data_IF_208438828057
#
_entry.id   IF_208438828057
#
_cell.length_a   1.000
_cell.length_b   1.000
_cell.length_c   1.000
_cell.angle_alpha   90.00
_cell.angle_beta   90.00
_cell.angle_gamma   90.00
#
_symmetry.space_group_name_H-M   'P 1'
#
loop_
_entity.id
_entity.type
_entity.pdbx_description
1 polymer ?
#
# COMPACT_ATOMS: atom_id res chain seq x y z
N UNK A 1 15.75 -16.92 -26.92
CA UNK A 1 15.48 -15.42 -27.12
C UNK A 1 16.89 -14.81 -26.93
N UNK A 2 17.39 -13.80 -27.95
CA UNK A 2 17.87 -12.89 -27.77
C UNK A 2 17.63 -11.85 -26.35
N UNK A 3 18.71 -11.90 -25.67
CA UNK A 3 18.67 -10.86 -24.36
C UNK A 3 18.83 -9.33 -24.77
N UNK A 4 17.82 -8.62 -24.41
CA UNK A 4 17.84 -6.99 -24.48
C UNK A 4 19.23 -6.64 -23.74
N UNK A 5 20.37 -6.31 -24.61
CA UNK A 5 21.63 -5.86 -23.85
C UNK A 5 21.45 -4.82 -23.20
N UNK A 6 20.56 -3.69 -23.96
CA UNK A 6 20.50 -2.50 -23.27
C UNK A 6 19.98 -2.51 -21.54
N UNK A 7 18.95 -3.20 -21.44
CA UNK A 7 18.31 -3.38 -20.43
C UNK A 7 18.72 -3.92 -19.41
N UNK A 8 19.45 -4.98 -19.89
CA UNK A 8 20.08 -6.01 -19.34
C UNK A 8 21.35 -4.95 -18.34
N UNK A 9 22.01 -4.00 -19.15
CA UNK A 9 23.17 -3.18 -18.65
C UNK A 9 22.39 -2.18 -17.46
N UNK A 10 21.15 -1.42 -17.85
CA UNK A 10 20.98 -0.61 -17.35
C UNK A 10 20.41 -1.93 -15.69
N UNK A 11 19.83 -2.64 -15.89
CA UNK A 11 19.44 -3.39 -14.64
C UNK A 11 21.25 -3.74 -13.79
N UNK A 12 21.86 -4.39 -14.15
CA UNK A 12 23.06 -4.35 -13.75
C UNK A 12 23.38 -3.44 -13.00
N UNK A 13 23.46 -2.10 -13.93
CA UNK A 13 24.04 -0.72 -13.39
C UNK A 13 23.03 -0.13 -11.92
N UNK A 14 21.45 -0.82 -11.75
CA UNK A 14 20.46 -0.56 -11.00
C UNK A 14 20.98 -1.17 -9.28
N UNK A 15 21.26 -2.67 -9.94
CA UNK A 15 22.07 -3.36 -8.99
C UNK A 15 23.51 -3.25 -8.14
N UNK A 16 24.88 -2.68 -9.30
CA UNK A 16 25.36 -1.73 -8.57
C UNK A 16 25.29 -0.85 -7.80
N UNK A 17 24.20 0.35 -8.07
CA UNK A 17 23.98 1.43 -6.96
C UNK A 17 23.08 0.81 -6.09
N UNK A 18 22.39 -0.49 -6.15
CA UNK A 18 21.44 -0.75 -4.52
C UNK A 18 22.64 -1.52 -3.88
N UNK A 19 23.53 -1.66 -4.38
CA UNK A 19 24.83 -2.56 -3.56
C UNK A 19 25.49 -1.70 -2.90
N UNK A 20 25.57 -0.58 -3.47
CA UNK A 20 27.03 0.59 -2.47
C UNK A 20 26.30 1.82 -2.31
N UNK A 21 25.05 1.73 -2.26
CA UNK A 21 23.88 2.89 -1.61
C UNK A 21 23.79 2.65 0.15
N UNK A 22 23.22 2.79 0.86
CA UNK A 22 23.02 2.95 2.10
C UNK A 22 21.69 3.54 1.76
N UNK A 23 20.38 2.85 1.61
CA UNK A 23 18.91 3.03 1.71
C UNK A 23 18.31 3.47 2.67
N UNK A 24 17.91 4.69 3.06
CA UNK A 24 17.20 4.99 4.22
C UNK A 24 15.57 5.50 4.25
N UNK A 25 15.27 5.40 2.87
CA UNK A 25 13.52 5.32 2.63
C UNK A 25 12.93 4.01 2.98
N UNK A 26 12.47 3.84 3.86
CA UNK A 26 11.43 2.36 4.55
C UNK A 26 10.67 1.68 3.52
N UNK A 27 10.33 2.53 2.10
CA UNK A 27 9.56 1.83 0.93
C UNK A 27 10.65 0.99 0.28
N UNK A 28 11.61 1.72 0.09
CA UNK A 28 12.62 1.06 -0.55
C UNK A 28 13.42 -0.31 0.20
N UNK A 29 12.76 -1.12 0.77
CA UNK A 29 13.51 -2.64 1.61
C UNK A 29 13.63 -3.42 0.40
N UNK A 30 14.99 -3.95 0.69
CA UNK A 30 15.05 -4.85 -0.12
C UNK A 30 14.58 -6.50 0.34
N UNK A 31 13.95 -7.05 -1.48
CA UNK A 31 13.16 -8.55 -1.32
C UNK A 31 14.34 -9.50 -1.25
N UNK A 32 13.82 -11.17 -1.07
CA UNK A 32 14.22 -11.72 -0.96
C UNK A 32 14.62 -12.32 -2.37
N UNK A 33 15.33 -12.93 -2.82
CA UNK A 33 15.43 -13.32 -3.48
C UNK A 33 14.72 -14.52 -4.62
N UNK A 34 13.76 -15.28 -3.35
CA UNK A 34 12.34 -15.50 -3.66
C UNK A 34 11.46 -15.10 -4.08
N UNK A 35 11.35 -13.66 -3.68
CA UNK A 35 10.56 -12.78 -4.30
C UNK A 35 10.23 -12.35 -5.50
N UNK A 36 11.73 -11.56 -6.02
CA UNK A 36 12.10 -11.60 -7.62
C UNK A 36 12.24 -12.78 -8.48
N UNK A 37 12.41 -13.99 -7.64
CA UNK A 37 12.01 -15.40 -8.26
C UNK A 37 10.42 -15.39 -8.99
N UNK A 38 9.87 -15.33 -8.10
CA UNK A 38 8.20 -15.54 -8.42
C UNK A 38 7.66 -14.47 -8.89
N UNK A 39 8.38 -13.03 -9.39
CA UNK A 39 7.87 -12.06 -10.05
C UNK A 39 8.25 -12.13 -11.45
N UNK A 40 9.41 -12.73 -11.40
CA UNK A 40 9.98 -12.54 -13.36
C UNK A 40 9.12 -14.43 -13.43
N UNK A 41 8.66 -14.92 -12.81
CA UNK A 41 7.91 -16.15 -13.01
C UNK A 41 6.86 -16.39 -14.15
N UNK A 42 6.37 -18.01 -14.46
CA UNK A 42 5.40 -17.61 -15.88
C UNK A 42 4.30 -17.35 -15.25
N UNK A 43 3.76 -16.81 -14.21
CA UNK A 43 2.64 -16.40 -13.46
C UNK A 43 2.46 -15.52 -14.08
N UNK A 44 3.57 -14.26 -14.50
CA UNK A 44 3.29 -13.10 -15.37
C UNK A 44 2.80 -13.33 -16.94
N UNK A 45 2.49 -14.28 -17.33
CA UNK A 45 1.90 -14.87 -18.36
C UNK A 45 0.30 -15.22 -18.36
N UNK A 46 -0.25 -15.23 -16.79
CA UNK A 46 -1.45 -15.57 -16.65
C UNK A 46 -2.58 -14.70 -16.48
N UNK A 47 -3.58 -14.27 -16.77
CA UNK A 47 -4.62 -13.29 -16.50
C UNK A 47 -5.74 -14.18 -15.77
N UNK A 48 -5.88 -13.64 -14.69
CA UNK A 48 -6.69 -14.02 -13.90
C UNK A 48 -7.46 -13.30 -12.97
N UNK A 49 -8.71 -12.44 -13.21
CA UNK A 49 -9.48 -11.97 -13.21
C UNK A 49 -10.30 -12.84 -12.30
N UNK A 50 -10.98 -12.11 -11.37
CA UNK A 50 -11.96 -12.54 -10.24
C UNK A 50 -10.60 -12.65 -8.90
N UNK A 51 -11.34 -13.90 -8.27
CA UNK A 51 -11.35 -14.76 -6.66
C UNK A 51 -10.91 -16.04 -7.11
N UNK A 52 -9.58 -16.54 -6.37
CA UNK A 52 -9.81 -18.38 -6.10
C UNK A 52 -11.22 -19.41 -6.19
N UNK A 53 -11.73 -19.96 -7.09
CA UNK A 53 -12.43 -20.35 -7.66
C UNK A 53 -13.50 -19.88 -8.03
N UNK A 54 -13.89 -18.52 -8.19
CA UNK A 54 -14.34 -17.68 -9.11
C UNK A 54 -13.74 -16.82 -10.04
N UNK A 55 -13.21 -17.39 -11.03
CA UNK A 55 -12.62 -16.92 -11.79
C UNK A 55 -13.30 -16.84 -13.20
N UNK A 56 -12.84 -15.78 -14.05
CA UNK A 56 -13.72 -15.31 -15.41
C UNK A 56 -12.84 -16.24 -16.71
N UNK A 57 -11.88 -16.43 -16.38
CA UNK A 57 -10.75 -17.46 -17.32
C UNK A 57 -10.41 -18.82 -16.98
N UNK A 58 -10.30 -19.92 -17.86
CA UNK A 58 -9.44 -20.61 -17.46
C UNK A 58 -8.34 -21.36 -17.39
N UNK A 59 -8.19 -22.33 -16.44
CA UNK A 59 -6.77 -22.55 -16.33
C UNK A 59 -6.02 -21.96 -15.41
N UNK A 60 -6.75 -21.61 -14.15
CA UNK A 60 -6.32 -20.93 -13.03
C UNK A 60 -5.72 -21.60 -11.68
N UNK A 61 -5.90 -22.65 -11.89
CA UNK A 61 -6.13 -23.84 -10.89
C UNK A 61 -4.98 -23.50 -9.80
N UNK A 62 -4.06 -23.55 -10.50
CA UNK A 62 -2.29 -23.13 -10.28
C UNK A 62 -2.11 -21.82 -9.48
N UNK A 63 -2.53 -20.77 -9.73
CA UNK A 63 -3.06 -19.63 -9.39
C UNK A 63 -3.89 -19.00 -8.08
N UNK A 64 -4.95 -20.09 -8.09
CA UNK A 64 -6.15 -19.56 -7.20
C UNK A 64 -4.76 -20.56 -5.92
N UNK A 65 -3.77 -21.42 -6.02
CA UNK A 65 -3.22 -21.87 -4.99
C UNK A 65 -2.43 -20.82 -4.48
N UNK A 66 -1.50 -20.49 -5.74
CA UNK A 66 -0.82 -18.91 -4.99
C UNK A 66 -1.32 -17.88 -4.09
N UNK A 67 -2.53 -17.67 -4.72
CA UNK A 67 -3.37 -16.34 -4.48
C UNK A 67 -3.56 -16.95 -3.04
N UNK A 68 -4.43 -18.03 -2.49
CA UNK A 68 -5.34 -18.68 -1.49
C UNK A 68 -3.53 -18.74 -0.13
N UNK A 69 -2.86 -19.43 -0.48
CA UNK A 69 -1.75 -19.61 0.08
C UNK A 69 -1.09 -17.99 0.78
N UNK A 70 -1.23 -16.75 -0.23
CA UNK A 70 -0.87 -15.60 0.20
C UNK A 70 -1.43 -15.10 1.14
N UNK A 71 -3.17 -15.30 1.08
CA UNK A 71 -4.01 -14.85 1.87
C UNK A 71 -3.67 -15.37 3.20
N UNK A 72 -4.01 -17.13 3.15
CA UNK A 72 -3.82 -17.68 4.49
C UNK A 72 -2.48 -17.59 5.29
N UNK A 73 -1.61 -16.78 4.78
CA UNK A 73 -0.26 -16.49 5.41
C UNK A 73 -0.35 -15.10 5.84
N UNK A 74 -0.83 -13.97 4.97
CA UNK A 74 -1.26 -13.08 5.59
C UNK A 74 -2.41 -13.12 6.61
N UNK A 75 -3.39 -13.78 6.77
CA UNK A 75 -4.04 -14.01 7.59
C UNK A 75 -3.77 -14.47 9.06
N UNK A 76 -2.58 -15.25 8.96
CA UNK A 76 -1.81 -16.07 10.01
C UNK A 76 -0.94 -14.72 10.33
N UNK A 77 -0.29 -13.87 9.85
CA UNK A 77 0.85 -12.58 10.12
C UNK A 77 0.19 -11.81 10.84
N UNK A 78 -0.95 -11.46 10.33
CA UNK A 78 -1.65 -10.71 11.39
C UNK A 78 -3.18 -10.81 12.20
N UNK A 79 -2.93 -12.06 12.59
CA UNK A 79 -4.46 -12.23 13.15
C UNK A 79 -5.74 -12.02 12.34
N UNK A 80 -5.51 -11.78 11.27
CA UNK A 80 -6.72 -11.62 10.58
C UNK A 80 -7.82 -12.36 10.18
N UNK A 81 -8.99 -12.52 10.04
CA UNK A 81 -10.22 -13.47 9.77
C UNK A 81 -9.91 -13.10 8.07
N UNK A 82 -9.57 -12.25 7.42
CA UNK A 82 -9.84 -11.87 5.78
C UNK A 82 -8.34 -11.11 5.69
N UNK A 83 -8.17 -11.94 4.30
CA UNK A 83 -7.14 -10.85 3.64
C UNK A 83 -7.15 -10.71 2.03
N UNK A 84 -7.13 -9.37 1.47
CA UNK A 84 -7.41 -9.42 -0.21
C UNK A 84 -5.54 -8.60 -0.30
N UNK A 85 -4.60 -10.01 -1.41
CA UNK A 85 -3.86 -9.79 -1.84
C UNK A 85 -3.34 -9.48 -2.93
N UNK A 86 -4.35 -8.75 -3.80
CA UNK A 86 -4.40 -8.59 -5.51
C UNK A 86 -4.17 -7.32 -5.79
N UNK A 87 -4.01 -5.92 -4.58
CA UNK A 87 -3.97 -4.27 -4.82
C UNK A 87 -1.86 -4.92 -5.15
N UNK A 88 -1.71 -4.02 -5.96
CA UNK A 88 -0.33 -4.13 -6.81
C UNK A 88 0.39 -2.79 -6.32
N UNK A 89 -0.45 -2.18 -5.52
CA UNK A 89 0.24 -1.70 -4.43
C UNK A 89 0.03 -1.23 -3.50
N UNK A 90 0.16 -0.37 -2.51
CA UNK A 90 0.05 0.22 -0.96
C UNK A 90 -1.30 1.13 -1.12
N UNK A 91 -1.32 2.12 -2.46
CA UNK A 91 -1.80 3.22 -3.10
C UNK A 91 -3.07 2.88 -3.63
N UNK A 92 -3.25 1.36 -4.19
CA UNK A 92 -4.32 0.69 -4.60
C UNK A 92 -5.19 0.69 -3.29
N UNK A 93 -4.91 -0.50 -2.59
CA UNK A 93 -5.12 -0.64 -1.38
C UNK A 93 -5.60 0.06 -0.11
N UNK A 94 -5.37 1.10 -0.12
CA UNK A 94 -5.82 1.96 0.46
C UNK A 94 -7.73 3.15 -0.35
N UNK A 95 -7.02 2.62 -1.33
CA UNK A 95 -7.93 2.97 -2.04
C UNK A 95 -9.18 2.42 -2.39
N UNK A 96 -8.75 0.89 -2.28
CA UNK A 96 -9.52 -0.36 -2.28
C UNK A 96 -10.70 0.04 -1.01
N UNK A 97 -9.60 0.42 0.32
CA UNK A 97 -10.73 0.47 1.69
C UNK A 97 -11.48 1.94 1.45
N UNK A 98 -10.80 2.89 0.89
CA UNK A 98 -11.81 4.23 1.49
C UNK A 98 -13.06 3.72 0.13
N UNK A 99 -12.82 3.40 -1.09
CA UNK A 99 -14.49 3.01 -1.97
C UNK A 99 -15.17 2.19 -0.73
N UNK A 100 -14.75 1.13 0.05
CA UNK A 100 -15.64 0.28 0.70
C UNK A 100 -16.43 1.28 2.04
N UNK A 101 -15.25 1.80 2.32
CA UNK A 101 -15.86 2.95 3.19
C UNK A 101 -16.81 4.15 3.66
N UNK A 102 -16.39 4.75 1.80
CA UNK A 102 -16.25 6.67 1.18
C UNK A 102 -17.34 6.58 0.46
N UNK A 103 -18.30 7.42 0.71
CA UNK A 103 -18.50 8.07 -0.92
C UNK A 103 -17.96 9.29 -1.62
N UNK A 104 -17.74 9.50 -3.11
CA UNK A 104 -17.20 10.78 -3.32
C UNK A 104 -17.84 11.84 -2.31
N UNK A 105 -17.10 12.91 -1.52
CA UNK A 105 -17.45 13.84 -0.70
C UNK A 105 -17.45 13.74 0.47
N UNK A 106 -17.15 12.39 0.72
CA UNK A 106 -17.44 11.84 1.97
C UNK A 106 -15.96 12.46 3.22
N UNK A 107 -16.33 13.00 4.09
CA UNK A 107 -14.88 13.41 5.36
C UNK A 107 -14.44 12.38 5.68
N UNK A 108 -12.98 11.86 5.86
CA UNK A 108 -12.08 11.70 6.24
C UNK A 108 -10.82 11.90 6.98
N UNK A 109 -10.57 11.23 7.78
CA UNK A 109 -9.40 11.94 8.98
C UNK A 109 -7.67 11.19 8.20
N UNK A 110 -6.82 11.54 8.04
CA UNK A 110 -5.72 11.11 8.20
C UNK A 110 -4.38 12.16 8.45
N UNK A 111 -2.91 11.96 9.11
CA UNK A 111 -1.76 12.15 9.35
C UNK A 111 -1.29 13.54 8.17
N UNK A 112 -1.18 14.68 8.09
CA UNK A 112 -0.80 15.35 7.49
C UNK A 112 0.44 15.31 6.67
N UNK A 113 0.87 15.31 5.52
CA UNK A 113 1.74 15.01 5.02
C UNK A 113 2.92 15.68 5.06
N UNK A 114 3.22 17.06 5.52
CA UNK A 114 4.41 17.61 6.13
C UNK A 114 4.60 17.10 7.50
N UNK A 115 4.12 16.26 8.12
CA UNK A 115 3.58 15.78 9.59
C UNK A 115 4.28 14.54 9.73
N UNK A 116 4.68 13.60 8.46
CA UNK A 116 4.91 11.99 7.95
C UNK A 116 3.91 11.42 7.36
N UNK A 117 2.78 12.36 7.11
CA UNK A 117 1.57 11.14 6.45
C UNK A 117 2.07 10.66 4.81
N UNK A 118 0.87 10.38 4.46
CA UNK A 118 0.95 9.49 3.35
C UNK A 118 0.28 10.44 2.22
N UNK A 119 0.83 10.32 0.58
CA UNK A 119 -0.18 10.82 -0.55
C UNK A 119 -1.37 10.55 -0.13
N UNK A 120 -1.31 9.40 0.20
CA UNK A 120 -3.28 9.35 0.45
C UNK A 120 -4.01 9.20 1.36
N UNK A 121 -3.39 10.02 2.12
CA UNK A 121 -3.97 10.59 3.22
C UNK A 121 -4.65 11.89 2.61
N UNK A 122 -5.56 12.16 1.65
CA UNK A 122 -6.08 13.40 0.86
C UNK A 122 -4.77 14.62 0.69
N UNK A 123 -3.70 14.16 0.28
CA UNK A 123 -2.89 15.03 -0.73
C UNK A 123 -3.97 15.59 -1.68
N UNK A 124 -3.65 17.03 -2.48
CA UNK A 124 -4.29 17.63 -3.03
C UNK A 124 -4.36 16.86 -4.87
N UNK A 125 -2.93 16.54 -4.46
CA UNK A 125 -2.31 16.03 -5.81
C UNK A 125 -3.31 14.50 -6.27
N UNK A 126 -3.45 13.77 -5.13
CA UNK A 126 -3.61 12.42 -5.09
C UNK A 126 -4.85 12.45 -5.09
N UNK A 127 -5.41 10.98 -6.11
CA UNK A 127 -6.96 10.27 -6.06
C UNK A 127 -7.90 11.33 -4.66
N UNK A 128 -7.35 10.22 -3.51
CA UNK A 128 -8.07 10.41 -2.29
C UNK A 128 -8.38 12.18 -1.79
N UNK A 129 -7.40 13.17 -2.08
CA UNK A 129 -7.65 14.60 -1.88
C UNK A 129 -8.60 15.19 -2.62
N UNK A 130 -8.90 14.52 -4.07
CA UNK A 130 -9.99 15.10 -5.08
C UNK A 130 -11.13 14.16 -5.19
N UNK A 131 -11.52 12.66 -4.46
CA UNK A 131 -12.43 12.17 -4.14
C UNK A 131 -13.22 12.47 -3.13
N UNK A 132 -12.48 12.82 -2.33
CA UNK A 132 -12.69 12.97 -0.58
C UNK A 132 -12.51 14.25 -0.10
N UNK A 133 -13.75 14.36 1.10
CA UNK A 133 -13.13 15.71 1.75
C UNK A 133 -12.11 15.25 2.99
N UNK A 134 -10.63 15.55 2.80
CA UNK A 134 -9.70 14.91 3.71
C UNK A 134 -9.44 16.48 4.54
N UNK A 135 -9.23 15.82 5.81
CA UNK A 135 -9.40 16.81 7.28
C UNK A 135 -8.24 16.20 7.99
N UNK A 136 -6.44 17.31 7.57
CA UNK A 136 -5.41 16.47 8.10
C UNK A 136 -5.96 16.73 9.89
N UNK A 137 -5.00 15.28 10.52
CA UNK A 137 -4.55 15.72 12.12
C UNK A 137 -3.34 15.96 11.81
N UNK A 138 -2.56 16.68 12.78
CA UNK A 138 -1.07 16.85 13.45
C UNK A 138 -0.29 16.20 14.57
N UNK A 139 0.78 16.90 14.59
CA UNK A 139 1.19 16.37 15.94
C UNK A 139 1.57 17.73 16.59
N UNK A 140 2.12 16.85 18.04
CA UNK A 140 2.53 17.96 19.09
C UNK A 140 3.64 18.81 18.48
N UNK A 141 4.13 20.08 19.30
CA UNK A 141 5.56 20.58 19.00
C UNK A 141 6.58 19.83 19.07
N UNK A 142 6.32 18.58 20.42
CA UNK A 142 7.37 17.28 20.57
C UNK A 142 7.09 16.39 19.84
N UNK A 143 6.34 16.29 18.70
CA UNK A 143 6.41 15.35 18.06
C UNK A 143 5.85 14.01 17.87
N UNK A 144 5.22 14.11 19.07
CA UNK A 144 3.58 12.90 19.05
C UNK A 144 2.26 13.45 18.14
N UNK A 145 2.01 12.26 18.07
CA UNK A 145 0.29 12.58 17.68
C UNK A 145 -0.36 13.40 18.52
N UNK A 146 -0.94 15.00 17.98
CA UNK A 146 -2.08 15.24 18.74
C UNK A 146 -3.41 14.73 19.05
N UNK A 147 -3.63 13.77 19.78
CA UNK A 147 -4.71 13.12 19.88
C UNK A 147 -6.10 13.78 20.63
N UNK A 148 -5.65 14.89 21.24
CA UNK A 148 -6.75 15.73 21.77
C UNK A 148 -7.26 17.10 20.88
N UNK A 149 -6.43 17.65 19.88
CA UNK A 149 -6.51 18.03 18.80
C UNK A 149 -7.36 16.93 17.61
N UNK A 150 -6.76 15.83 17.33
CA UNK A 150 -7.93 14.68 16.47
C UNK A 150 -9.04 14.79 16.86
N UNK A 151 -9.47 14.52 18.59
CA UNK A 151 -10.16 14.05 19.16
C UNK A 151 -11.28 15.44 18.68
N UNK A 152 -10.37 16.88 18.88
CA UNK A 152 -11.72 17.98 19.11
C UNK A 152 -12.20 17.46 17.63
N UNK A 153 -11.22 18.08 16.25
CA UNK A 153 -11.28 18.20 14.74
C UNK A 153 -11.95 16.55 14.63
N UNK A 154 -12.38 15.60 14.93
CA UNK A 154 -13.22 14.46 14.55
C UNK A 154 -14.61 14.70 14.83
N UNK A 155 -14.87 15.11 16.38
CA UNK A 155 -15.74 15.27 16.74
C UNK A 155 -16.93 16.82 16.40
N UNK A 156 -16.17 18.06 15.63
CA UNK A 156 -16.46 18.88 14.92
C UNK A 156 -16.83 18.47 13.29
N UNK A 157 -15.52 17.71 12.38
CA UNK A 157 -16.05 17.04 11.11
C UNK A 157 -16.37 15.78 10.62
N UNK A 158 -16.84 15.48 11.87
CA UNK A 158 -17.79 14.01 11.64
C UNK A 158 -17.08 12.83 10.69
N UNK A 159 -15.61 12.59 10.56
CA UNK A 159 -15.28 11.71 9.69
C UNK A 159 -16.05 10.12 9.59
N UNK A 160 -16.34 9.27 8.33
CA UNK A 160 -16.55 8.54 8.49
C UNK A 160 -15.20 6.96 8.81
N UNK A 161 -13.87 7.78 8.24
CA UNK A 161 -12.60 7.14 8.16
C UNK A 161 -11.45 7.87 8.90
N UNK A 162 -11.11 7.33 10.11
CA UNK A 162 -9.60 7.83 10.20
C UNK A 162 -8.64 6.72 10.03
N UNK A 163 -7.54 7.40 8.94
CA UNK A 163 -6.09 6.29 8.74
C UNK A 163 -5.46 6.54 9.72
N UNK A 164 -5.02 5.48 10.71
CA UNK A 164 -3.99 5.56 11.62
C UNK A 164 -2.98 5.01 10.76
N UNK A 165 -1.69 5.27 10.34
CA UNK A 165 -0.38 5.06 9.88
C UNK A 165 0.29 6.38 9.19
N UNK A 166 1.68 6.07 9.08
CA UNK A 166 2.38 7.41 8.66
C UNK A 166 3.80 6.66 7.38
N UNK A 167 4.22 7.56 6.98
CA UNK A 167 5.44 6.84 6.50
C UNK A 167 6.74 7.70 6.89
N UNK A 168 6.69 8.63 7.87
CA UNK A 168 7.85 9.29 8.41
C UNK A 168 7.33 9.29 9.70
N UNK A 169 6.66 8.85 10.36
CA UNK A 169 5.96 8.67 12.11
C UNK A 169 7.42 7.89 12.78
N UNK A 170 8.26 7.98 13.27
CA UNK A 170 8.60 7.33 14.37
C UNK A 170 8.69 6.82 15.67
N UNK A 171 7.82 7.64 15.95
CA UNK A 171 7.21 7.63 17.52
C UNK A 171 6.27 6.71 17.66
N UNK A 172 5.78 6.26 18.66
CA UNK A 172 4.70 5.11 19.18
C UNK A 172 3.37 5.82 19.16
N UNK A 173 2.18 5.12 18.56
CA UNK A 173 1.10 5.19 18.23
C UNK A 173 0.04 5.24 19.63
#
# INVERSE_FOLDING_TARGET
MKQDLEISDFIKREENRQMRGLELIASENFVSPQVLAALGSVCTNKYAEGYPGHRYYGGCQEVDKIEQCAIDRLCKLFDAQYANVQPHSGAQANMAVMLACLKPGDTFMGLHLDMGGHLTHGSPVNISGKMFHAVPYGLTPDGYVDYDQMEKTALECKPKLIIGGASAYSREW
#
